data_IF_871112350667
#
_entry.id   IF_871112350667
#
_cell.length_a   1.000
_cell.length_b   1.000
_cell.length_c   1.000
_cell.angle_alpha   90.00
_cell.angle_beta   90.00
_cell.angle_gamma   90.00
#
_symmetry.space_group_name_H-M   'P 1'
#
loop_
_entity.id
_entity.type
_entity.pdbx_description
1 polymer ?
#
# COMPACT_ATOMS: atom_id res chain seq x y z
N UNK A 1 -36.30 -0.93 50.61
CA UNK A 1 -35.03 -1.18 50.09
C UNK A 1 -34.62 -1.99 48.52
N UNK A 2 -34.40 -1.18 48.15
CA UNK A 2 -34.36 -1.91 46.72
C UNK A 2 -32.86 -2.69 45.86
N UNK A 3 -33.22 -3.58 46.11
CA UNK A 3 -31.86 -4.41 45.94
C UNK A 3 -31.45 -4.82 44.13
N UNK A 4 -32.41 -4.32 43.64
CA UNK A 4 -32.91 -4.39 41.91
C UNK A 4 -32.30 -3.02 40.95
N UNK A 5 -31.75 -2.28 41.72
CA UNK A 5 -31.27 -1.25 40.72
C UNK A 5 -29.46 -1.70 40.96
N UNK A 6 -28.79 -1.86 41.78
CA UNK A 6 -27.21 -2.24 41.69
C UNK A 6 -26.97 -3.05 40.61
N UNK A 7 -28.03 -4.30 40.46
CA UNK A 7 -27.73 -5.25 38.79
C UNK A 7 -27.44 -4.90 37.82
N UNK A 8 -28.64 -3.80 37.74
CA UNK A 8 -29.02 -3.65 36.43
C UNK A 8 -27.84 -2.21 35.98
N UNK A 9 -27.20 -1.87 36.75
CA UNK A 9 -25.92 -1.33 36.31
C UNK A 9 -24.49 -2.07 35.93
N UNK A 10 -24.62 -3.25 36.05
CA UNK A 10 -24.01 -4.43 36.29
C UNK A 10 -24.15 -4.41 34.87
N UNK A 11 -25.60 -5.54 34.47
CA UNK A 11 -25.62 -5.74 33.25
C UNK A 11 -25.77 -4.75 32.57
N UNK A 12 -26.17 -3.29 32.63
CA UNK A 12 -26.00 -2.70 31.58
C UNK A 12 -24.44 -2.78 31.31
N UNK A 13 -23.90 -2.34 31.87
CA UNK A 13 -22.14 -2.12 31.78
C UNK A 13 -21.61 -3.52 30.97
N UNK A 14 -21.78 -4.29 31.19
CA UNK A 14 -21.62 -5.81 30.99
C UNK A 14 -22.27 -5.77 29.03
N UNK A 15 -23.06 -5.25 28.71
CA UNK A 15 -24.06 -5.10 27.43
C UNK A 15 -22.61 -4.20 26.54
N UNK A 16 -22.23 -3.20 27.42
CA UNK A 16 -21.43 -2.22 26.64
C UNK A 16 -20.27 -2.36 26.34
N UNK A 17 -19.55 -3.46 27.32
CA UNK A 17 -18.49 -3.95 27.52
C UNK A 17 -18.17 -4.63 26.04
N UNK A 18 -19.34 -6.18 26.63
CA UNK A 18 -19.82 -6.70 25.16
C UNK A 18 -20.07 -6.56 23.90
N UNK A 19 -20.65 -5.15 23.42
CA UNK A 19 -20.77 -4.23 22.32
C UNK A 19 -19.13 -3.86 21.93
N UNK A 20 -18.56 -3.56 22.71
CA UNK A 20 -17.59 -3.08 22.67
C UNK A 20 -16.22 -4.14 21.90
N UNK A 21 -16.26 -4.79 22.95
CA UNK A 21 -15.66 -6.73 22.67
C UNK A 21 -16.07 -6.90 21.38
N UNK A 22 -17.36 -7.03 21.10
CA UNK A 22 -17.55 -7.19 20.03
C UNK A 22 -16.83 -6.25 18.32
N UNK A 23 -17.53 -5.24 18.61
CA UNK A 23 -16.77 -4.26 17.81
C UNK A 23 -15.35 -3.93 17.58
N UNK A 24 -14.82 -4.55 18.40
CA UNK A 24 -13.21 -4.88 18.46
C UNK A 24 -12.62 -5.83 18.06
N UNK A 25 -13.08 -6.92 18.13
CA UNK A 25 -12.69 -8.57 17.53
C UNK A 25 -13.66 -8.19 15.87
N UNK A 26 -14.16 -7.85 15.47
CA UNK A 26 -14.39 -7.31 14.06
C UNK A 26 -13.03 -6.08 13.35
N UNK A 27 -12.89 -6.01 13.86
CA UNK A 27 -11.29 -4.94 13.96
C UNK A 27 -10.20 -5.23 14.25
N UNK A 28 -9.91 -6.36 15.37
CA UNK A 28 -8.65 -6.40 15.62
C UNK A 28 -8.62 -7.89 14.96
N UNK A 29 -9.77 -8.87 14.71
CA UNK A 29 -10.12 -10.03 13.84
C UNK A 29 -9.63 -10.29 12.27
N UNK A 30 -8.95 -8.80 11.50
CA UNK A 30 -8.39 -8.87 10.69
C UNK A 30 -6.60 -8.61 10.47
N UNK A 31 -6.11 -9.52 10.77
CA UNK A 31 -4.60 -9.60 10.56
C UNK A 31 -4.21 -8.86 9.67
N UNK A 32 -3.70 -7.76 10.12
CA UNK A 32 -2.81 -6.34 9.25
C UNK A 32 -1.63 -7.21 9.47
N UNK A 33 -1.28 -8.29 9.69
CA UNK A 33 -0.08 -8.88 9.56
C UNK A 33 0.08 -9.14 8.06
N UNK A 34 0.92 -8.14 7.48
CA UNK A 34 1.43 -8.21 6.24
C UNK A 34 2.61 -9.82 6.22
N UNK A 35 1.77 -10.99 6.10
CA UNK A 35 2.72 -11.86 5.41
C UNK A 35 2.99 -11.91 4.18
N UNK A 36 3.70 -11.81 3.44
CA UNK A 36 4.23 -11.59 2.00
C UNK A 36 3.65 -12.36 0.88
N UNK A 37 1.96 -12.49 1.08
CA UNK A 37 1.03 -12.91 -0.44
C UNK A 37 0.82 -11.28 -0.48
N UNK A 38 1.40 -11.13 -2.19
CA UNK A 38 0.74 -9.85 -2.73
C UNK A 38 -0.60 -9.56 -2.44
N UNK A 39 -1.45 -8.59 -2.13
CA UNK A 39 -2.70 -8.38 -1.72
C UNK A 39 -3.63 -9.15 -3.35
N UNK A 40 -4.45 -9.77 -2.62
CA UNK A 40 -5.73 -10.93 -3.61
C UNK A 40 -6.39 -9.55 -4.28
N UNK A 41 -6.33 -8.21 -4.05
CA UNK A 41 -7.12 -7.52 -5.05
C UNK A 41 -5.76 -7.23 -6.32
N UNK A 42 -4.17 -7.48 -5.90
CA UNK A 42 -3.15 -7.18 -7.07
C UNK A 42 -3.12 -8.07 -7.87
N UNK A 43 -3.47 -9.38 -7.50
CA UNK A 43 -3.90 -10.28 -8.36
C UNK A 43 -4.91 -10.32 -9.66
N UNK A 44 -6.04 -9.59 -8.63
CA UNK A 44 -7.34 -9.46 -9.63
C UNK A 44 -7.17 -8.30 -10.31
N UNK A 45 -6.58 -7.65 -10.18
CA UNK A 45 -6.08 -6.47 -11.10
C UNK A 45 -5.34 -6.28 -11.82
N UNK A 46 -4.11 -7.48 -12.08
CA UNK A 46 -3.12 -8.31 -12.49
C UNK A 46 -4.01 -8.88 -14.07
N UNK A 47 -4.89 -9.79 -13.34
CA UNK A 47 -5.79 -10.57 -13.95
C UNK A 47 -6.63 -9.93 -14.60
N UNK A 48 -7.02 -9.05 -14.25
CA UNK A 48 -8.30 -7.77 -15.35
C UNK A 48 -7.14 -7.23 -16.15
N UNK A 49 -7.08 -6.65 -16.25
CA UNK A 49 -5.17 -6.58 -17.08
C UNK A 49 -4.62 -6.64 -18.30
N UNK A 50 -4.78 -8.63 -17.78
CA UNK A 50 -4.32 -9.51 -18.69
C UNK A 50 -5.71 -10.20 -19.49
N UNK A 51 -7.13 -9.79 -18.98
CA UNK A 51 -7.93 -10.09 -19.55
C UNK A 51 -8.63 -8.91 -20.60
N UNK A 52 -8.28 -7.79 -20.18
CA UNK A 52 -8.30 -6.29 -20.90
C UNK A 52 -7.60 -6.08 -22.44
N UNK A 53 -6.00 -6.86 -21.83
CA UNK A 53 -5.46 -6.57 -22.74
C UNK A 53 -5.50 -7.07 -24.52
N UNK A 54 -6.84 -7.65 -24.48
CA UNK A 54 -7.33 -8.67 -25.30
C UNK A 54 -8.74 -7.28 -26.47
N UNK A 55 -8.28 -6.19 -25.25
CA UNK A 55 -9.85 -4.95 -25.82
C UNK A 55 -9.47 -3.73 -26.29
N UNK A 56 -7.48 -3.70 -26.27
CA UNK A 56 -7.15 -2.39 -26.39
C UNK A 56 -6.32 -2.20 -27.71
N UNK A 57 -7.34 -2.63 -28.42
CA UNK A 57 -7.26 -2.33 -30.40
C UNK A 57 -7.92 -0.93 -30.95
N UNK A 58 -8.13 0.24 -30.07
CA UNK A 58 -8.43 1.17 -30.37
C UNK A 58 -7.30 2.53 -29.90
N UNK A 59 -6.49 3.00 -30.73
CA UNK A 59 -5.54 4.02 -30.48
C UNK A 59 -5.66 5.29 -29.80
N UNK A 60 -6.62 4.72 -28.82
CA UNK A 60 -7.45 6.24 -28.13
C UNK A 60 -7.04 6.22 -26.65
N UNK A 61 -5.84 6.66 -25.94
CA UNK A 61 -5.68 7.10 -24.62
C UNK A 61 -7.04 7.96 -24.00
N UNK A 62 -8.14 7.76 -24.28
CA UNK A 62 -9.48 8.61 -24.31
C UNK A 62 -9.59 8.83 -22.85
N UNK A 63 -10.63 9.70 -22.30
CA UNK A 63 -10.94 10.41 -20.64
C UNK A 63 -10.69 9.27 -19.81
N UNK A 64 -11.84 7.81 -20.39
CA UNK A 64 -12.28 6.62 -19.59
C UNK A 64 -10.83 6.10 -19.51
N UNK A 65 -10.09 5.64 -20.54
CA UNK A 65 -8.63 5.18 -20.44
C UNK A 65 -7.57 5.65 -19.46
N UNK A 66 -7.64 7.08 -19.17
CA UNK A 66 -6.97 7.63 -18.35
C UNK A 66 -7.03 7.92 -17.24
N UNK A 67 -8.66 7.64 -16.30
CA UNK A 67 -9.04 7.38 -15.10
C UNK A 67 -8.48 5.76 -14.63
N UNK A 68 -8.67 4.59 -16.18
CA UNK A 68 -8.49 3.75 -15.23
C UNK A 68 -6.99 3.40 -15.25
N UNK A 69 -5.97 3.89 -16.40
CA UNK A 69 -4.53 4.11 -15.91
C UNK A 69 -4.37 4.76 -14.36
N UNK A 70 -4.84 5.74 -14.18
CA UNK A 70 -4.67 6.31 -13.28
C UNK A 70 -4.85 5.23 -11.54
N UNK A 71 -6.18 5.28 -11.72
CA UNK A 71 -6.41 3.94 -10.72
C UNK A 71 -5.20 2.75 -10.32
N UNK A 72 -4.60 2.42 -11.69
CA UNK A 72 -3.80 1.32 -12.02
C UNK A 72 -2.19 1.94 -11.16
N UNK A 73 -1.83 3.18 -11.15
CA UNK A 73 -1.17 3.80 -10.96
C UNK A 73 -0.41 4.43 -10.08
N UNK A 74 -1.89 4.49 -8.79
CA UNK A 74 -1.93 4.64 -7.50
C UNK A 74 -2.01 3.21 -7.04
N UNK A 75 -2.23 1.95 -7.63
CA UNK A 75 -2.17 0.85 -6.66
C UNK A 75 -0.76 0.23 -7.16
N UNK A 76 -0.13 0.94 -7.59
CA UNK A 76 1.45 0.13 -8.53
C UNK A 76 2.50 1.14 -7.61
N UNK A 77 2.05 2.69 -7.28
CA UNK A 77 2.38 3.32 -5.91
C UNK A 77 2.93 2.95 -4.98
N UNK A 78 2.29 2.64 -4.39
CA UNK A 78 1.79 2.26 -3.40
C UNK A 78 2.16 1.07 -2.63
N UNK A 79 2.27 -0.07 -3.68
CA UNK A 79 2.85 -1.36 -3.79
C UNK A 79 4.77 -0.65 -4.38
N UNK A 80 4.95 -0.07 -4.87
CA UNK A 80 6.43 0.49 -4.94
C UNK A 80 6.72 1.03 -3.48
N UNK A 81 6.21 2.20 -2.85
CA UNK A 81 6.37 2.72 -1.63
C UNK A 81 6.88 1.74 -0.59
N UNK A 82 5.67 0.75 -0.47
CA UNK A 82 5.13 -0.33 0.76
C UNK A 82 6.45 -0.92 0.40
N UNK A 83 6.59 -1.79 -0.92
CA UNK A 83 7.81 -2.98 -0.99
C UNK A 83 9.16 -2.62 -0.78
N UNK A 84 9.05 -1.12 -0.98
CA UNK A 84 10.63 -0.53 -0.47
C UNK A 84 10.57 -0.18 1.09
N UNK A 85 9.72 -0.48 1.41
CA UNK A 85 10.16 -0.01 2.98
C UNK A 85 9.96 -1.14 3.85
N UNK A 86 10.02 -2.40 3.37
CA UNK A 86 9.70 -3.85 4.20
C UNK A 86 11.10 -3.88 4.70
N UNK A 87 11.01 -4.30 5.90
CA UNK A 87 12.55 -4.79 6.60
C UNK A 87 13.17 -6.01 6.54
N UNK A 88 13.28 -6.82 5.11
CA UNK A 88 13.63 -8.10 4.44
C UNK A 88 14.48 -7.40 3.65
N UNK A 89 14.48 -6.52 3.24
CA UNK A 89 15.27 -5.58 2.48
C UNK A 89 15.42 -6.47 1.22
N UNK A 90 13.86 -6.69 0.48
CA UNK A 90 13.63 -7.47 -0.80
C UNK A 90 12.56 -6.60 -1.35
N UNK A 91 13.07 -6.72 -2.66
CA UNK A 91 11.88 -6.07 -3.43
C UNK A 91 11.32 -7.41 -4.22
N UNK A 92 10.15 -7.27 -4.04
CA UNK A 92 9.38 -9.07 -4.61
C UNK A 92 7.77 -8.53 -5.37
N UNK A 93 7.25 -7.74 -4.39
CA UNK A 93 6.01 -7.45 -5.19
C UNK A 93 6.15 -6.37 -6.36
N UNK A 94 6.65 -5.01 -5.82
CA UNK A 94 7.13 -4.01 -7.00
C UNK A 94 7.51 -4.55 -8.54
N UNK A 95 8.75 -5.37 -8.27
CA UNK A 95 9.92 -6.15 -9.27
C UNK A 95 8.93 -6.08 -10.58
N UNK A 96 7.95 -6.41 -10.43
CA UNK A 96 7.10 -6.66 -12.21
C UNK A 96 6.75 -5.06 -12.90
N UNK A 97 6.46 -4.07 -11.44
CA UNK A 97 6.23 -2.75 -11.91
C UNK A 97 7.44 -1.50 -11.90
N UNK A 98 8.52 -2.56 -12.06
CA UNK A 98 10.19 -1.57 -12.45
C UNK A 98 10.47 -1.86 -13.31
N UNK A 99 10.97 -0.58 -14.51
CA UNK A 99 12.05 -0.97 -15.15
C UNK A 99 13.05 -1.22 -14.91
N UNK A 100 13.96 -2.07 -15.78
CA UNK A 100 15.71 -3.00 -14.85
C UNK A 100 16.24 -1.69 -14.62
N UNK A 101 16.74 -0.63 -14.63
CA UNK A 101 17.32 0.41 -14.44
C UNK A 101 16.92 1.05 -12.89
N UNK A 102 15.76 1.08 -12.89
CA UNK A 102 15.11 1.50 -11.44
C UNK A 102 15.04 0.50 -10.79
N UNK A 103 14.73 -0.79 -10.92
CA UNK A 103 14.87 -2.49 -10.08
C UNK A 103 16.33 -2.32 -9.75
N UNK A 104 17.49 -1.95 -10.58
CA UNK A 104 18.87 -2.12 -10.31
C UNK A 104 19.24 -0.91 -8.46
N UNK A 105 18.75 0.05 -9.26
CA UNK A 105 18.91 1.57 -8.14
C UNK A 105 18.39 0.90 -6.71
N UNK A 106 16.77 0.76 -6.93
CA UNK A 106 16.25 0.17 -5.72
C UNK A 106 16.93 -0.69 -4.97
N UNK A 107 17.30 -1.81 -5.50
CA UNK A 107 18.07 -3.24 -4.89
C UNK A 107 19.52 -2.67 -4.52
N UNK A 108 20.24 -1.97 -5.23
CA UNK A 108 21.65 -1.28 -4.48
C UNK A 108 21.33 -0.16 -3.28
N UNK A 109 20.24 0.70 -3.53
CA UNK A 109 20.05 1.41 -2.25
C UNK A 109 19.37 0.46 -0.87
N UNK A 110 18.93 -0.48 -0.61
CA UNK A 110 18.30 -1.76 0.22
C UNK A 110 19.84 -2.29 0.69
N UNK A 111 20.63 -2.88 -0.73
CA UNK A 111 21.68 -3.17 0.21
C UNK A 111 22.76 -2.38 0.88
N UNK A 112 22.55 -1.02 0.65
CA UNK A 112 23.63 0.13 1.31
C UNK A 112 22.94 0.34 2.59
N UNK A 113 21.38 0.39 2.71
CA UNK A 113 20.59 0.44 3.83
C UNK A 113 20.97 -0.59 4.92
N UNK A 114 20.77 -2.16 4.78
CA UNK A 114 21.27 -3.35 5.31
C UNK A 114 22.33 -3.21 5.73
N UNK A 115 23.35 -2.61 4.94
CA UNK A 115 24.86 -2.76 5.24
C UNK A 115 25.33 -1.57 6.58
N UNK A 116 24.33 -0.51 6.87
CA UNK A 116 24.36 0.36 7.87
C UNK A 116 23.34 -0.35 8.69
N UNK A 117 22.63 -1.25 8.51
CA UNK A 117 22.24 -1.86 9.98
C UNK A 117 20.93 -0.80 10.61
N UNK A 118 20.67 -0.50 9.31
CA UNK A 118 18.89 0.67 9.32
C UNK A 118 18.13 -0.26 8.89
N UNK A 119 17.07 0.05 9.48
CA UNK A 119 15.29 -0.24 9.32
C UNK A 119 14.88 0.59 8.62
N UNK A 120 13.93 0.94 7.87
CA UNK A 120 13.23 1.87 7.45
C UNK A 120 11.46 1.14 7.77
N UNK A 121 10.81 1.61 8.68
CA UNK A 121 9.12 1.97 8.48
C UNK A 121 8.61 2.90 8.00
N UNK A 122 8.11 2.51 6.88
CA UNK A 122 6.79 3.84 6.20
C UNK A 122 5.41 3.23 6.41
N UNK A 123 4.71 4.18 6.96
CA UNK A 123 3.72 3.80 6.90
C UNK A 123 2.73 4.59 5.69
N UNK A 124 2.16 3.89 4.81
CA UNK A 124 1.28 5.05 3.60
C UNK A 124 -0.41 5.12 4.06
N UNK A 125 -0.13 6.37 4.18
CA UNK A 125 -1.54 7.18 4.64
C UNK A 125 -2.34 6.88 2.96
N UNK A 126 -1.83 7.51 2.01
CA UNK A 126 -2.62 7.64 0.72
C UNK A 126 -1.89 8.25 -0.44
N UNK A 127 -2.49 8.09 -1.34
CA UNK A 127 -2.72 8.91 -2.49
C UNK A 127 -3.67 10.34 -2.35
N UNK A 128 -3.21 11.17 -2.01
CA UNK A 128 -4.20 12.37 -1.81
C UNK A 128 -4.43 13.05 -3.33
N UNK A 129 -3.45 12.90 -4.91
CA UNK A 129 -4.09 13.45 -5.94
C UNK A 129 -2.59 12.90 -6.97
N UNK A 130 -3.10 11.75 -7.98
CA UNK A 130 -2.37 11.59 -8.86
C UNK A 130 -2.93 12.34 -9.98
N UNK A 131 -2.08 12.88 -10.91
CA UNK A 131 -2.60 13.18 -12.46
C UNK A 131 -2.05 13.13 -13.69
N UNK A 132 -2.11 12.53 -14.32
CA UNK A 132 -1.32 12.69 -15.91
C UNK A 132 -0.71 13.89 -16.55
N UNK A 133 0.34 14.14 -16.02
CA UNK A 133 1.29 15.16 -16.77
C UNK A 133 1.54 15.30 -18.54
N UNK A 134 2.12 14.35 -18.64
CA UNK A 134 2.18 13.92 -19.87
C UNK A 134 1.80 12.89 -20.45
N UNK A 135 1.54 12.41 -21.40
CA UNK A 135 1.41 11.12 -22.22
C UNK A 135 2.18 11.03 -23.91
N UNK A 136 3.14 10.17 -24.04
CA UNK A 136 3.31 9.82 -25.25
C UNK A 136 3.59 8.69 -25.97
N UNK A 137 2.57 8.41 -27.15
CA UNK A 137 2.87 6.87 -27.82
C UNK A 137 4.24 7.10 -28.54
N UNK A 138 5.10 5.90 -28.32
CA UNK A 138 6.10 5.56 -29.49
C UNK A 138 6.64 4.09 -29.53
N UNK A 139 5.84 4.17 -30.98
CA UNK A 139 5.61 3.07 -31.36
C UNK A 139 4.48 2.45 -30.64
N UNK A 140 4.48 0.74 -30.07
CA UNK A 140 3.55 -0.01 -29.31
C UNK A 140 3.48 0.42 -28.19
N UNK A 141 4.29 1.39 -27.28
CA UNK A 141 4.62 1.53 -26.09
C UNK A 141 3.80 2.81 -25.73
N UNK A 142 3.12 3.14 -24.78
CA UNK A 142 2.64 4.39 -24.19
C UNK A 142 3.32 4.74 -22.99
N UNK A 143 4.19 6.01 -23.17
CA UNK A 143 5.01 6.06 -22.19
C UNK A 143 4.23 7.16 -21.66
N UNK A 144 3.46 7.58 -20.31
CA UNK A 144 2.80 8.12 -19.26
C UNK A 144 3.39 8.85 -18.21
N UNK A 145 3.82 10.10 -17.87
CA UNK A 145 4.27 10.89 -17.00
C UNK A 145 3.32 11.46 -15.70
N UNK A 146 2.71 10.53 -14.74
CA UNK A 146 1.85 11.13 -13.88
C UNK A 146 2.65 11.69 -12.18
N UNK A 147 1.86 12.55 -11.80
CA UNK A 147 2.57 13.43 -10.73
C UNK A 147 1.55 12.59 -9.60
N UNK A 148 2.20 12.66 -8.65
CA UNK A 148 1.69 12.15 -7.27
C UNK A 148 1.65 12.82 -6.24
N UNK A 149 0.82 12.93 -5.42
CA UNK A 149 0.78 13.86 -3.94
C UNK A 149 0.33 12.52 -3.44
N UNK A 150 1.46 12.37 -2.56
CA UNK A 150 1.08 11.14 -1.56
C UNK A 150 1.22 11.75 -0.06
N UNK A 151 0.79 10.88 1.29
CA UNK A 151 0.77 10.95 2.22
C UNK A 151 1.99 9.72 3.16
N UNK A 152 2.68 9.94 3.68
CA UNK A 152 3.65 8.74 4.13
C UNK A 152 3.89 9.44 5.24
N UNK A 153 4.29 7.97 6.14
CA UNK A 153 5.03 8.66 7.71
C UNK A 153 6.32 7.67 7.33
N UNK A 154 7.76 8.00 7.61
CA UNK A 154 8.60 7.52 7.41
C UNK A 154 9.39 7.54 8.82
N UNK A 155 9.88 6.60 9.51
CA UNK A 155 11.04 6.34 10.62
C UNK A 155 12.20 5.32 10.29
N UNK A 156 13.00 6.03 10.54
CA UNK A 156 14.50 5.12 10.18
C UNK A 156 14.98 4.99 11.78
N UNK A 157 15.27 3.41 11.74
CA UNK A 157 16.11 2.71 13.36
C UNK A 157 17.10 2.25 13.00
N UNK A 158 18.21 1.96 13.79
CA UNK A 158 19.22 1.27 13.84
C UNK A 158 19.21 -0.07 14.53
N UNK A 159 19.92 -0.83 14.44
CA UNK A 159 20.22 -2.09 14.84
C UNK A 159 19.60 -2.56 16.06
N UNK A 160 19.79 -1.75 17.22
CA UNK A 160 19.10 -1.51 18.31
C UNK A 160 17.60 -1.09 18.41
N UNK A 161 16.86 -0.77 17.44
CA UNK A 161 15.55 -0.25 17.40
C UNK A 161 15.27 1.35 17.82
N UNK A 162 16.42 1.84 18.06
CA UNK A 162 16.57 3.46 17.92
C UNK A 162 16.35 3.98 16.82
N UNK A 163 15.03 5.26 17.12
CA UNK A 163 14.80 6.15 15.55
C UNK A 163 16.16 7.31 15.64
N UNK A 164 16.83 6.96 14.35
CA UNK A 164 17.87 7.60 13.28
C UNK A 164 17.28 9.23 13.18
N UNK A 165 16.06 8.93 12.13
CA UNK A 165 15.64 9.96 12.02
C UNK A 165 13.82 9.58 11.44
N UNK A 166 13.46 10.63 11.46
CA UNK A 166 11.68 10.15 11.13
C UNK A 166 11.08 10.62 12.53
N UNK A 167 9.72 10.26 12.24
CA UNK A 167 8.79 10.86 13.29
C UNK A 167 8.31 9.69 13.92
#
# INVERSE_FOLDING_TARGET
MNYNFEYIDIILLAMIAGFIFLRLRGILGKRTGFEGKAPSQFEKVLNNIQAEKKTFQKDNFDEKAQQEFIKGAKIAYETIITDFSDNDNKIVASKPLLGKKIYQQFEQALKERSKRGHYAEITFIGVNSAKIKEHKKVDKILNVTVDFIAEVITCIKDKDKKVISGV
#
